data_IF_939988440049
#
_entry.id   IF_939988440049
#
_cell.length_a   1.000
_cell.length_b   1.000
_cell.length_c   1.000
_cell.angle_alpha   90.00
_cell.angle_beta   90.00
_cell.angle_gamma   90.00
#
_symmetry.space_group_name_H-M   'P 1'
#
loop_
_entity.id
_entity.type
_entity.pdbx_description
1 polymer ?
#
# COMPACT_ATOMS: atom_id res chain seq x y z
N UNK A 1 33.25 5.45 1.79
CA UNK A 1 32.34 5.79 2.21
C UNK A 1 31.08 5.61 2.09
N UNK A 2 30.26 5.08 3.04
CA UNK A 2 29.21 4.57 3.09
C UNK A 2 28.20 5.79 2.90
N UNK A 3 27.04 5.40 2.06
CA UNK A 3 26.36 6.89 1.28
C UNK A 3 25.96 7.01 2.56
N UNK A 4 24.60 8.63 2.55
CA UNK A 4 23.93 9.01 3.44
C UNK A 4 22.86 9.44 2.88
N UNK A 5 21.63 8.99 3.04
CA UNK A 5 20.55 9.52 2.61
C UNK A 5 19.17 9.77 3.21
N UNK A 6 18.78 10.91 3.33
CA UNK A 6 17.28 11.32 3.88
C UNK A 6 15.98 10.74 2.90
N UNK A 7 15.08 9.91 4.07
CA UNK A 7 14.03 9.60 3.44
C UNK A 7 13.20 10.93 4.09
N UNK A 8 12.29 11.50 3.46
CA UNK A 8 11.16 11.96 3.80
C UNK A 8 9.89 11.38 3.66
N UNK A 9 9.36 11.24 4.65
CA UNK A 9 7.59 10.79 4.82
C UNK A 9 7.15 11.46 5.86
N UNK A 10 6.32 12.40 5.01
CA UNK A 10 5.52 13.45 5.88
C UNK A 10 4.17 12.59 6.32
N UNK A 11 3.84 11.20 5.25
CA UNK A 11 2.47 10.99 5.80
C UNK A 11 2.43 10.15 6.96
N UNK A 12 3.82 9.20 7.17
CA UNK A 12 4.07 8.42 8.35
C UNK A 12 2.97 7.40 8.34
N UNK A 13 2.66 7.54 10.54
CA UNK A 13 1.54 6.87 10.61
C UNK A 13 0.04 7.27 10.43
N UNK A 14 -0.21 8.55 9.73
CA UNK A 14 -1.11 9.21 9.66
C UNK A 14 -1.66 8.55 8.30
N UNK A 15 -1.12 7.98 7.41
CA UNK A 15 -1.74 7.26 6.37
C UNK A 15 -1.82 5.89 6.36
N UNK A 16 -2.20 5.70 7.80
CA UNK A 16 -2.52 4.06 8.00
C UNK A 16 -1.06 3.10 7.71
N UNK A 17 -1.30 2.11 7.16
CA UNK A 17 0.06 1.20 7.30
C UNK A 17 1.20 1.67 6.12
N UNK A 18 0.98 2.93 6.11
CA UNK A 18 2.19 3.39 5.01
C UNK A 18 3.50 3.67 5.67
N UNK A 19 3.70 4.07 6.73
CA UNK A 19 5.01 3.86 7.63
C UNK A 19 5.58 2.90 7.60
N UNK A 20 5.37 1.36 7.48
CA UNK A 20 5.65 0.23 7.30
C UNK A 20 6.37 -0.10 6.43
N UNK A 21 5.65 0.81 5.32
CA UNK A 21 7.21 0.85 3.57
C UNK A 21 8.11 1.73 4.35
N UNK A 22 8.11 2.85 4.66
CA UNK A 22 9.21 3.77 4.83
C UNK A 22 10.14 2.50 5.98
N UNK A 23 9.79 2.85 6.76
CA UNK A 23 10.37 1.46 7.53
C UNK A 23 11.05 0.27 7.06
N UNK A 24 10.22 -0.30 6.27
CA UNK A 24 11.14 -1.41 5.72
C UNK A 24 12.10 -0.80 4.88
N UNK A 25 11.90 -0.52 4.09
CA UNK A 25 12.97 0.59 2.79
C UNK A 25 14.07 1.01 3.85
N UNK A 26 14.22 1.23 4.92
CA UNK A 26 14.79 2.30 5.88
C UNK A 26 15.58 0.80 6.22
N UNK A 27 15.38 -0.45 6.95
CA UNK A 27 15.95 -1.56 7.05
C UNK A 27 16.87 -2.50 5.79
N UNK A 28 16.16 -2.65 4.47
CA UNK A 28 16.42 -2.88 3.10
C UNK A 28 17.89 -2.05 3.26
N UNK A 29 18.10 -0.59 3.36
CA UNK A 29 18.73 0.20 2.54
C UNK A 29 20.35 -0.37 3.90
N UNK A 30 19.73 -0.41 5.22
CA UNK A 30 20.30 -0.12 5.99
C UNK A 30 21.46 -1.44 5.72
N UNK A 31 20.54 -2.77 5.49
CA UNK A 31 21.09 -4.12 5.19
C UNK A 31 21.96 -3.96 4.02
N UNK A 32 21.83 -2.89 3.11
CA UNK A 32 22.88 -2.88 2.31
C UNK A 32 23.70 -1.61 2.05
N UNK A 33 24.65 -1.31 3.62
CA UNK A 33 25.58 -0.53 3.53
C UNK A 33 25.27 0.94 3.76
N UNK A 34 23.79 1.35 3.30
CA UNK A 34 23.52 2.79 3.49
C UNK A 34 22.80 3.47 4.90
N UNK A 35 24.02 4.44 5.23
CA UNK A 35 22.67 5.36 6.08
C UNK A 35 22.09 6.24 5.87
N UNK A 36 20.87 5.89 6.94
CA UNK A 36 19.49 6.10 7.07
C UNK A 36 18.98 6.88 7.75
N UNK A 37 19.13 8.67 6.96
CA UNK A 37 17.99 9.61 8.30
C UNK A 37 16.28 8.88 7.85
N UNK A 38 15.55 9.00 8.72
CA UNK A 38 14.26 9.21 8.74
C UNK A 38 13.69 10.58 9.07
N UNK A 39 12.67 11.71 8.33
CA UNK A 39 12.41 12.50 8.87
C UNK A 39 10.66 12.55 8.25
N UNK A 40 10.06 12.26 9.31
CA UNK A 40 8.42 12.13 9.28
C UNK A 40 7.88 13.13 9.94
N UNK A 41 6.47 12.51 10.24
CA UNK A 41 5.59 13.47 11.43
C UNK A 41 5.84 13.37 12.49
N UNK A 42 5.41 13.98 13.65
CA UNK A 42 5.29 13.74 14.95
C UNK A 42 4.46 12.56 15.70
N UNK A 43 3.42 12.48 14.52
CA UNK A 43 2.07 10.61 15.07
C UNK A 43 2.93 10.05 14.94
N UNK A 44 4.01 9.58 14.19
CA UNK A 44 4.80 8.33 14.20
C UNK A 44 5.50 7.90 14.95
N UNK A 45 5.44 7.29 15.76
CA UNK A 45 6.28 6.48 16.27
C UNK A 45 7.50 5.98 15.73
N UNK A 46 9.04 5.97 16.68
CA UNK A 46 10.40 5.29 16.46
C UNK A 46 10.21 3.95 16.13
N UNK A 47 10.31 3.46 15.01
CA UNK A 47 10.03 2.04 15.06
C UNK A 47 11.44 1.03 15.53
N UNK A 48 12.25 2.34 16.71
CA UNK A 48 13.73 1.62 17.17
C UNK A 48 14.54 0.48 15.84
N UNK A 49 14.56 0.92 14.89
CA UNK A 49 15.39 0.45 14.12
C UNK A 49 16.99 0.18 14.00
N UNK A 50 17.79 -0.81 14.22
CA UNK A 50 19.08 -0.39 14.65
C UNK A 50 20.13 0.12 13.28
N UNK A 51 20.33 1.26 13.35
CA UNK A 51 21.34 1.95 12.75
C UNK A 51 20.53 3.13 11.95
N UNK A 52 19.30 3.26 12.16
CA UNK A 52 17.91 4.48 11.52
C UNK A 52 18.62 5.40 12.42
N UNK A 53 18.55 6.79 11.50
CA UNK A 53 18.34 7.92 12.92
C UNK A 53 16.91 8.51 12.20
N UNK A 54 15.99 8.90 13.22
CA UNK A 54 14.73 9.22 13.34
C UNK A 54 14.37 10.86 14.11
N UNK A 55 13.92 11.08 13.54
CA UNK A 55 13.36 12.63 13.44
C UNK A 55 11.98 12.86 12.84
N UNK A 56 11.06 13.26 13.94
CA UNK A 56 9.97 13.91 13.84
C UNK A 56 10.04 15.41 13.75
N UNK A 57 10.24 15.76 12.43
CA UNK A 57 10.24 17.39 12.51
C UNK A 57 9.23 17.66 11.96
N UNK A 58 8.65 17.20 11.38
CA UNK A 58 6.82 17.63 10.62
C UNK A 58 5.74 18.00 12.24
N UNK A 59 6.03 18.54 12.67
CA UNK A 59 4.69 18.95 14.20
C UNK A 59 3.84 19.54 13.67
N UNK A 60 2.48 18.64 14.35
CA UNK A 60 1.16 18.90 13.86
C UNK A 60 0.80 19.27 12.37
N UNK A 61 1.19 18.93 11.36
CA UNK A 61 0.47 18.37 10.55
C UNK A 61 -0.77 18.52 9.93
N UNK A 62 -0.70 17.40 11.13
CA UNK A 62 -3.05 16.99 10.71
C UNK A 62 -3.21 17.67 11.79
N UNK A 63 -2.98 18.26 12.67
CA UNK A 63 -3.70 18.95 13.93
C UNK A 63 -4.83 19.51 13.69
N UNK A 64 -4.53 20.80 12.90
CA UNK A 64 -5.32 21.64 13.13
C UNK A 64 -6.70 21.61 11.84
N UNK A 65 -7.91 22.25 11.97
CA UNK A 65 -8.39 22.34 11.33
C UNK A 65 -8.74 23.10 10.24
N UNK A 66 -7.95 24.53 10.40
CA UNK A 66 -7.36 25.27 9.32
C UNK A 66 -6.00 24.83 8.49
N UNK A 67 -6.28 24.36 7.14
CA UNK A 67 -5.20 23.82 6.18
C UNK A 67 -4.23 24.93 6.50
N UNK A 68 -4.14 26.57 6.13
CA UNK A 68 -3.23 27.27 6.25
C UNK A 68 -2.10 26.93 6.98
N UNK A 69 -2.71 26.47 8.88
CA UNK A 69 -1.74 26.01 10.17
C UNK A 69 -1.19 24.92 9.42
N UNK A 70 -1.78 23.63 8.72
CA UNK A 70 -1.18 22.72 8.80
C UNK A 70 0.01 22.86 7.70
N UNK A 71 -0.40 24.12 6.55
CA UNK A 71 0.83 23.93 5.34
C UNK A 71 2.03 24.88 6.01
N UNK A 72 1.85 25.57 6.65
CA UNK A 72 2.96 26.35 7.65
C UNK A 72 3.62 25.67 8.22
N UNK A 73 3.13 24.89 9.02
CA UNK A 73 3.54 23.30 9.68
C UNK A 73 4.72 22.54 9.44
N UNK A 74 3.81 22.68 7.87
CA UNK A 74 4.48 21.66 6.86
C UNK A 74 5.88 22.08 6.50
N UNK A 75 5.73 23.24 6.20
CA UNK A 75 6.64 24.11 5.80
C UNK A 75 7.86 24.34 6.53
N UNK A 76 7.75 24.64 7.67
CA UNK A 76 8.60 24.47 8.86
C UNK A 76 9.29 23.09 8.90
N UNK A 77 8.67 22.03 9.36
CA UNK A 77 9.10 20.94 9.45
C UNK A 77 10.07 20.51 8.07
N UNK A 78 10.03 20.75 7.00
CA UNK A 78 10.28 20.63 5.33
C UNK A 78 12.07 21.42 5.90
N UNK A 79 11.93 22.60 5.98
CA UNK A 79 13.42 23.71 6.22
C UNK A 79 13.76 23.15 7.21
N UNK A 80 13.49 22.50 8.39
CA UNK A 80 14.40 22.06 9.71
C UNK A 80 14.78 20.59 9.14
N UNK A 81 14.05 19.31 8.27
CA UNK A 81 14.23 18.58 7.97
C UNK A 81 15.83 18.24 6.77
N UNK A 82 15.08 19.25 6.28
CA UNK A 82 16.55 19.66 4.86
C UNK A 82 17.62 20.15 5.17
N UNK A 83 17.40 21.36 6.16
CA UNK A 83 18.64 21.90 6.87
C UNK A 83 19.53 20.97 7.31
N UNK A 84 18.70 20.19 8.49
CA UNK A 84 19.71 19.31 9.33
C UNK A 84 19.99 18.07 8.61
N UNK A 85 19.49 17.77 7.47
CA UNK A 85 20.37 16.79 6.40
C UNK A 85 21.43 17.30 6.11
N UNK A 86 21.34 18.18 5.36
CA UNK A 86 22.36 18.99 4.64
C UNK A 86 23.68 19.29 5.60
N UNK A 87 23.50 19.65 6.84
CA UNK A 87 24.74 19.98 8.04
C UNK A 87 24.98 18.34 8.67
N UNK A 88 24.11 17.75 8.46
CA UNK A 88 24.59 15.96 8.62
C UNK A 88 25.55 15.03 7.23
N UNK A 89 25.83 16.13 6.54
CA UNK A 89 26.44 15.62 5.56
C UNK A 89 25.87 14.72 3.95
N UNK A 90 24.33 15.04 4.71
CA UNK A 90 23.11 13.81 3.64
C UNK A 90 23.60 14.88 2.02
N UNK A 91 23.38 14.18 0.58
CA UNK A 91 23.55 14.86 -0.70
C UNK A 91 22.14 14.15 -0.86
N UNK A 92 21.58 13.49 -0.67
CA UNK A 92 20.76 11.95 -1.45
C UNK A 92 19.30 12.69 -0.56
N UNK A 93 18.09 12.98 -1.26
CA UNK A 93 16.86 13.21 -0.31
C UNK A 93 16.14 12.34 -0.99
N UNK A 94 15.29 11.14 -0.54
CA UNK A 94 14.55 10.42 -1.18
C UNK A 94 12.88 10.52 -0.85
N UNK A 95 12.49 11.41 -1.76
CA UNK A 95 10.78 11.79 -1.46
C UNK A 95 9.40 10.62 -1.62
N UNK A 96 8.46 10.21 -0.23
CA UNK A 96 7.47 9.51 -1.23
C UNK A 96 6.26 10.38 -1.55
N UNK A 97 5.45 10.41 -2.36
CA UNK A 97 4.83 11.19 -2.76
C UNK A 97 3.57 9.89 -3.91
N UNK A 98 1.96 10.42 -3.44
CA UNK A 98 1.11 9.81 -3.78
C UNK A 98 0.19 11.08 -4.54
N UNK A 99 0.76 12.05 -4.92
CA UNK A 99 0.00 13.32 -5.33
C UNK A 99 1.38 14.44 -5.64
N UNK A 100 1.01 15.47 -6.84
CA UNK A 100 1.71 16.06 -6.60
C UNK A 100 1.31 17.97 -6.68
N UNK A 101 1.89 18.46 -5.88
CA UNK A 101 0.59 19.94 -5.41
C UNK A 101 2.08 20.77 -4.79
N UNK A 102 2.06 22.04 -4.57
CA UNK A 102 2.92 23.16 -4.25
C UNK A 102 3.63 22.69 -3.38
N UNK A 103 3.18 22.20 -2.37
CA UNK A 103 3.97 21.53 -0.84
C UNK A 103 4.90 21.04 -1.40
N UNK A 104 5.01 20.03 -2.15
CA UNK A 104 5.88 19.16 -2.98
C UNK A 104 6.82 19.86 -3.14
N UNK A 105 6.47 20.60 -4.53
CA UNK A 105 7.09 21.20 -5.71
C UNK A 105 8.09 21.77 -4.73
N UNK A 106 7.57 22.99 -3.31
CA UNK A 106 8.61 23.62 -2.26
C UNK A 106 9.66 22.51 -1.63
N UNK A 107 9.61 21.77 -1.30
CA UNK A 107 10.22 20.60 -0.93
C UNK A 107 11.63 20.36 -1.82
N UNK A 108 11.82 20.04 -3.01
CA UNK A 108 12.09 19.46 -3.79
C UNK A 108 13.20 20.74 -4.73
N UNK A 109 12.24 22.24 -4.13
CA UNK A 109 13.09 23.53 -4.67
C UNK A 109 14.16 23.74 -3.50
N UNK A 110 13.58 23.35 -2.41
CA UNK A 110 14.37 23.99 -1.04
C UNK A 110 16.07 22.97 -1.07
N UNK A 111 15.98 21.31 -1.83
CA UNK A 111 16.64 20.81 -1.73
C UNK A 111 17.80 20.65 -2.52
N UNK A 112 17.29 21.61 -3.64
CA UNK A 112 17.56 21.95 -5.36
C UNK A 112 18.77 23.09 -4.79
N UNK A 113 18.44 24.30 -4.31
CA UNK A 113 18.85 25.22 -3.78
C UNK A 113 20.10 25.05 -2.54
N UNK A 114 20.07 23.86 -2.22
CA UNK A 114 21.16 23.49 -1.09
C UNK A 114 21.93 22.71 -2.00
N UNK A 115 21.78 22.11 -3.01
CA UNK A 115 22.68 21.27 -4.09
C UNK A 115 22.16 19.74 -3.64
N UNK A 116 21.45 19.14 -3.08
CA UNK A 116 20.76 18.20 -2.75
C UNK A 116 20.61 17.90 -3.97
N UNK A 117 20.82 16.32 -4.48
CA UNK A 117 19.95 15.05 -5.18
C UNK A 117 18.95 14.69 -4.54
N UNK A 118 18.09 14.86 -5.65
CA UNK A 118 16.56 14.07 -5.61
C UNK A 118 16.16 13.21 -6.01
N UNK A 119 15.76 11.96 -5.25
CA UNK A 119 15.02 10.65 -5.67
C UNK A 119 13.21 10.80 -5.29
N UNK A 120 12.36 10.69 -5.80
CA UNK A 120 11.00 10.45 -6.12
C UNK A 120 10.78 8.81 -5.63
N UNK A 121 10.13 8.40 -4.87
CA UNK A 121 8.60 6.64 -4.92
C UNK A 121 7.40 7.55 -5.04
N UNK A 122 6.83 7.53 -6.30
CA UNK A 122 5.94 7.64 -7.18
C UNK A 122 4.92 6.40 -6.60
N UNK A 123 4.53 6.94 -6.04
CA UNK A 123 3.28 5.50 -5.11
C UNK A 123 1.66 5.49 -6.03
N UNK A 124 1.24 6.62 -6.34
CA UNK A 124 0.00 7.10 -7.38
C UNK A 124 0.57 7.90 -8.15
N UNK A 125 0.11 7.80 -9.79
CA UNK A 125 0.83 8.08 -10.60
C UNK A 125 -0.03 9.55 -11.16
N UNK A 126 -2.02 9.45 -10.74
CA UNK A 126 -2.51 9.73 -10.59
C UNK A 126 -3.83 9.39 -9.72
N UNK A 127 -3.71 10.77 -8.49
CA UNK A 127 -4.88 10.75 -7.82
C UNK A 127 -6.23 10.51 -8.07
N UNK A 128 -6.77 9.45 -7.14
CA UNK A 128 -8.27 8.86 -7.27
C UNK A 128 -8.78 10.42 -6.85
N UNK A 129 -8.68 10.86 -6.23
CA UNK A 129 -9.36 11.98 -5.37
C UNK A 129 -9.55 12.94 -6.67
N UNK A 130 -10.37 14.28 -6.45
CA UNK A 130 -10.96 15.00 -7.89
C UNK A 130 -10.00 16.39 -6.90
N UNK A 131 -9.11 16.26 -6.70
CA UNK A 131 -8.02 17.05 -6.43
C UNK A 131 -7.57 17.29 -7.34
N UNK A 132 -7.64 18.45 -8.47
CA UNK A 132 -6.70 18.82 -9.73
C UNK A 132 -5.05 18.77 -9.41
N UNK A 133 -4.82 17.92 -9.88
CA UNK A 133 -2.97 17.96 -10.11
C UNK A 133 -2.70 18.68 -10.99
N UNK A 134 -2.08 20.16 -10.99
CA UNK A 134 -1.94 20.97 -11.97
C UNK A 134 -1.11 19.98 -12.73
N UNK A 135 -1.23 19.91 -13.49
CA UNK A 135 -0.07 19.52 -14.64
C UNK A 135 1.44 19.78 -15.02
N UNK A 136 0.90 21.72 -14.70
CA UNK A 136 2.40 22.41 -14.67
C UNK A 136 3.41 22.11 -13.63
N UNK A 137 2.56 21.60 -12.64
CA UNK A 137 3.19 21.62 -10.59
C UNK A 137 3.85 20.32 -11.31
N UNK A 138 2.77 19.14 -11.48
CA UNK A 138 3.17 17.80 -11.46
C UNK A 138 4.73 17.66 -12.99
N UNK A 139 5.10 18.49 -13.69
CA UNK A 139 6.12 18.32 -14.66
C UNK A 139 6.69 19.20 -14.35
N UNK A 140 6.94 20.28 -13.37
CA UNK A 140 7.88 20.94 -12.52
C UNK A 140 8.61 20.06 -11.70
N UNK A 141 7.85 19.32 -10.64
CA UNK A 141 8.42 18.19 -9.50
C UNK A 141 9.13 17.19 -10.42
N UNK A 142 8.83 16.43 -11.53
CA UNK A 142 9.77 15.66 -12.22
C UNK A 142 10.78 16.30 -12.45
N UNK A 143 10.41 17.54 -13.38
CA UNK A 143 12.03 18.34 -13.77
C UNK A 143 13.13 18.14 -12.79
N UNK A 144 12.53 18.25 -11.42
CA UNK A 144 13.64 18.64 -10.26
C UNK A 144 13.87 17.65 -9.89
N UNK A 145 13.73 16.44 -10.53
CA UNK A 145 14.03 15.12 -9.68
C UNK A 145 14.69 14.35 -10.76
N UNK A 146 16.14 13.85 -9.32
CA UNK A 146 17.33 13.36 -10.85
C UNK A 146 17.25 11.73 -10.92
N UNK A 147 16.04 10.96 -9.96
CA UNK A 147 15.65 9.50 -10.47
C UNK A 147 14.42 9.55 -9.80
N UNK A 148 13.83 8.71 -10.61
CA UNK A 148 11.98 8.30 -9.92
C UNK A 148 11.77 6.77 -9.95
N UNK A 149 11.34 6.23 -8.89
CA UNK A 149 11.39 5.14 -8.49
C UNK A 149 9.54 4.80 -9.30
N UNK A 150 8.96 3.90 -9.54
CA UNK A 150 7.87 2.87 -9.18
C UNK A 150 7.79 1.80 -9.05
N UNK A 151 6.83 1.05 -8.33
CA UNK A 151 6.46 -0.35 -8.44
C UNK A 151 6.54 -0.78 -9.05
N UNK A 152 6.19 -0.97 -10.86
CA UNK A 152 5.88 -1.96 -11.58
C UNK A 152 5.65 -1.08 -12.85
N UNK A 153 5.84 -2.20 -13.89
CA UNK A 153 6.18 -1.52 -15.45
C UNK A 153 4.93 -0.83 -15.88
N UNK A 154 3.48 -1.19 -15.10
CA UNK A 154 2.32 0.27 -15.92
C UNK A 154 2.04 0.87 -15.08
N UNK A 155 2.41 1.68 -13.91
CA UNK A 155 2.96 3.03 -13.36
C UNK A 155 4.64 3.65 -14.13
N UNK A 156 5.29 2.73 -14.64
CA UNK A 156 6.31 3.27 -15.62
C UNK A 156 5.84 4.12 -16.76
N UNK A 157 5.20 3.46 -17.47
CA UNK A 157 4.34 3.44 -19.14
C UNK A 157 3.46 4.45 -18.38
N UNK A 158 2.92 4.56 -17.53
CA UNK A 158 1.65 6.30 -17.53
C UNK A 158 2.66 7.22 -17.37
N UNK A 159 3.53 7.37 -16.23
CA UNK A 159 4.16 8.50 -16.53
C UNK A 159 5.14 8.87 -17.57
N UNK A 160 6.31 7.68 -18.62
CA UNK A 160 6.08 8.23 -19.50
C UNK A 160 5.25 8.71 -20.48
N UNK A 161 3.90 8.19 -20.40
CA UNK A 161 2.92 8.73 -21.81
C UNK A 161 2.22 10.03 -21.00
N UNK A 162 2.74 10.74 -19.43
CA UNK A 162 2.83 11.73 -19.35
C UNK A 162 3.59 12.65 -19.98
N UNK A 163 5.13 12.58 -19.67
CA UNK A 163 6.13 13.06 -20.58
C UNK A 163 7.26 11.95 -21.21
N UNK A 164 7.39 11.72 -22.42
CA UNK A 164 8.36 10.38 -22.58
C UNK A 164 9.86 11.02 -22.28
N UNK A 165 10.30 11.96 -21.98
CA UNK A 165 11.83 12.82 -21.61
C UNK A 165 12.00 11.96 -20.70
N UNK A 166 11.26 11.30 -19.57
CA UNK A 166 11.42 10.78 -18.47
C UNK A 166 12.06 9.26 -18.41
N UNK A 167 11.94 8.61 -19.28
CA UNK A 167 11.82 6.94 -19.54
C UNK A 167 13.04 6.36 -19.23
N UNK A 168 14.50 7.71 -19.27
CA UNK A 168 15.81 7.39 -18.54
C UNK A 168 16.03 7.50 -17.38
N UNK A 169 15.31 8.02 -16.36
CA UNK A 169 14.88 8.48 -15.35
C UNK A 169 14.22 7.53 -14.25
N UNK A 170 13.65 6.69 -14.80
CA UNK A 170 12.41 5.46 -14.31
C UNK A 170 13.11 4.51 -14.15
N UNK A 171 13.22 4.19 -12.36
CA UNK A 171 13.36 2.83 -12.06
C UNK A 171 12.15 2.36 -12.03
N UNK A 172 12.09 0.77 -11.70
CA UNK A 172 10.88 0.26 -11.09
C UNK A 172 11.84 -0.46 -9.96
N UNK A 173 11.41 -0.52 -8.95
CA UNK A 173 11.57 -1.26 -7.41
C UNK A 173 10.48 -1.03 -7.37
N UNK A 174 10.13 -2.96 -6.75
CA UNK A 174 8.89 -3.11 -6.43
C UNK A 174 8.46 -2.67 -4.85
N UNK A 175 7.34 -2.93 -4.26
CA UNK A 175 7.00 -2.51 -2.94
C UNK A 175 7.53 -3.81 -2.63
N UNK A 176 8.07 -3.57 -1.03
CA UNK A 176 8.74 -4.86 -0.46
C UNK A 176 7.24 -5.42 0.69
N UNK A 177 7.41 -6.60 1.28
CA UNK A 177 6.54 -7.13 2.31
C UNK A 177 6.35 -6.75 3.20
N UNK A 178 5.08 -6.74 4.40
CA UNK A 178 5.34 -6.47 5.89
C UNK A 178 5.67 -7.59 6.59
N UNK A 179 6.19 -8.82 5.96
CA UNK A 179 6.99 -9.87 7.32
C UNK A 179 7.59 -9.14 8.75
N UNK A 180 8.24 -7.76 8.82
CA UNK A 180 9.12 -7.28 9.79
C UNK A 180 7.96 -6.49 10.45
N UNK A 181 6.79 -6.57 10.45
CA UNK A 181 5.50 -6.01 10.56
C UNK A 181 4.87 -6.44 11.63
N UNK A 182 4.47 -7.70 10.96
CA UNK A 182 3.27 -8.46 11.16
C UNK A 182 3.47 -10.04 12.27
N UNK A 183 2.62 -10.21 13.00
CA UNK A 183 2.84 -11.29 13.90
C UNK A 183 1.75 -12.53 12.72
N UNK A 184 2.78 -13.44 12.12
CA UNK A 184 1.97 -14.47 11.78
C UNK A 184 1.38 -15.85 13.01
N UNK A 185 1.59 -15.82 14.08
CA UNK A 185 1.50 -16.60 14.96
C UNK A 185 0.58 -16.96 15.62
N UNK A 186 -0.41 -15.63 15.41
CA UNK A 186 -2.02 -15.94 15.91
C UNK A 186 -3.11 -16.93 15.10
N UNK A 187 -2.94 -17.92 15.97
CA UNK A 187 -4.13 -18.76 15.64
C UNK A 187 -5.56 -18.58 14.76
N UNK A 188 -5.59 -19.33 14.38
CA UNK A 188 -7.12 -18.72 13.41
C UNK A 188 -8.37 -19.06 13.94
N UNK A 189 -8.28 -19.95 15.26
CA UNK A 189 -9.33 -20.14 16.29
C UNK A 189 -9.49 -19.04 17.09
N UNK A 190 -8.17 -18.61 17.43
CA UNK A 190 -8.11 -17.25 18.58
C UNK A 190 -8.48 -15.97 17.77
N UNK A 191 -8.31 -15.97 16.39
CA UNK A 191 -8.59 -14.65 15.61
C UNK A 191 -9.92 -14.83 15.07
N UNK A 192 -10.43 -15.70 14.74
CA UNK A 192 -11.78 -15.86 14.44
C UNK A 192 -12.83 -15.67 16.34
N UNK A 193 -12.44 -16.30 17.31
CA UNK A 193 -13.40 -15.92 18.71
C UNK A 193 -13.17 -14.50 18.84
N UNK A 194 -11.93 -13.91 18.79
CA UNK A 194 -11.79 -12.20 18.94
C UNK A 194 -12.80 -11.48 17.97
N UNK A 195 -13.41 -11.88 16.63
CA UNK A 195 -13.56 -11.00 15.64
C UNK A 195 -15.36 -11.95 15.30
N UNK A 196 -15.56 -12.57 16.57
CA UNK A 196 -17.19 -13.19 16.17
C UNK A 196 -16.98 -14.08 15.61
N UNK A 197 -16.31 -14.87 14.55
CA UNK A 197 -16.64 -15.89 13.69
C UNK A 197 -16.74 -16.95 14.05
N UNK A 198 -17.61 -17.69 13.39
CA UNK A 198 -17.99 -19.51 13.74
C UNK A 198 -16.65 -20.01 13.07
N UNK A 199 -16.08 -21.46 13.45
CA UNK A 199 -15.23 -21.57 13.35
C UNK A 199 -15.34 -22.89 11.96
N UNK A 200 -16.83 -23.25 11.53
CA UNK A 200 -17.13 -23.84 10.58
C UNK A 200 -17.67 -23.40 9.43
N UNK A 201 -16.75 -21.70 9.35
CA UNK A 201 -17.53 -20.86 8.26
C UNK A 201 -16.44 -20.92 7.04
N UNK A 202 -16.25 -20.65 6.28
CA UNK A 202 -15.19 -20.45 5.07
C UNK A 202 -14.73 -18.69 5.04
N UNK A 203 -13.90 -18.18 5.22
CA UNK A 203 -14.05 -16.74 5.77
C UNK A 203 -13.43 -15.99 4.57
N UNK A 204 -14.27 -15.28 3.37
CA UNK A 204 -14.10 -14.44 2.51
C UNK A 204 -13.43 -12.66 3.22
N UNK A 205 -12.64 -12.68 3.08
CA UNK A 205 -11.90 -11.17 3.65
C UNK A 205 -11.95 -9.64 2.26
N UNK A 206 -12.16 -8.84 2.57
CA UNK A 206 -12.01 -7.53 1.92
C UNK A 206 -11.92 -6.91 2.93
N UNK A 207 -10.59 -6.24 3.03
CA UNK A 207 -9.88 -5.50 3.73
C UNK A 207 -9.34 -4.04 3.54
N UNK A 208 -9.14 -3.45 4.41
CA UNK A 208 -9.00 -1.52 3.91
C UNK A 208 -9.97 -0.51 3.28
N UNK A 209 -9.43 0.63 3.18
CA UNK A 209 -10.57 1.70 3.23
C UNK A 209 -11.56 1.28 2.31
N UNK A 210 -12.56 1.28 2.21
CA UNK A 210 -13.84 0.95 1.26
C UNK A 210 -13.79 2.24 0.35
N UNK A 211 -13.68 2.23 -0.86
CA UNK A 211 -13.07 3.48 -2.03
C UNK A 211 -14.09 3.02 -3.05
N UNK A 212 -14.68 3.51 -3.89
CA UNK A 212 -15.58 3.06 -5.17
C UNK A 212 -14.41 2.45 -6.20
N UNK A 213 -13.11 2.42 -5.84
CA UNK A 213 -12.53 1.90 -6.92
C UNK A 213 -12.47 0.87 -6.42
N UNK A 214 -12.36 0.36 -5.38
CA UNK A 214 -12.46 -1.01 -5.10
C UNK A 214 -12.72 -1.86 -5.32
N UNK A 215 -14.29 -2.02 -5.80
CA UNK A 215 -15.36 -2.57 -6.15
C UNK A 215 -16.06 -3.85 -5.66
N UNK A 216 -16.03 -3.20 -3.77
CA UNK A 216 -16.81 -4.10 -3.39
C UNK A 216 -18.36 -4.01 -3.99
N UNK A 217 -19.10 -3.63 -4.56
CA UNK A 217 -20.19 -3.55 -5.12
C UNK A 217 -19.86 -4.73 -6.05
N UNK A 218 -19.07 -5.19 -6.67
CA UNK A 218 -18.86 -6.37 -7.89
C UNK A 218 -19.29 -7.48 -6.69
N UNK A 219 -18.15 -7.85 -5.97
CA UNK A 219 -17.73 -8.47 -4.99
C UNK A 219 -19.38 -9.12 -4.29
N UNK A 220 -20.13 -8.08 -3.44
CA UNK A 220 -21.69 -8.11 -3.06
C UNK A 220 -22.68 -8.79 -3.73
N UNK A 221 -22.43 -8.08 -5.10
CA UNK A 221 -23.46 -8.92 -6.21
C UNK A 221 -22.58 -10.03 -6.57
N UNK A 222 -21.33 -10.57 -6.77
CA UNK A 222 -21.02 -12.03 -6.58
C UNK A 222 -21.51 -13.04 -5.56
N UNK A 223 -21.54 -12.76 -4.66
CA UNK A 223 -21.14 -13.01 -3.30
C UNK A 223 -23.10 -14.06 -3.16
N UNK A 224 -23.94 -13.44 -3.72
CA UNK A 224 -25.66 -13.74 -3.98
C UNK A 224 -25.31 -15.34 -4.97
N UNK A 225 -24.45 -15.46 -6.05
CA UNK A 225 -24.39 -16.55 -6.66
C UNK A 225 -23.19 -17.69 -5.82
N UNK A 226 -22.46 -17.36 -5.05
CA UNK A 226 -21.79 -17.91 -4.10
C UNK A 226 -22.02 -18.45 -2.91
N UNK A 227 -22.75 -18.07 -2.21
CA UNK A 227 -23.68 -18.45 -0.75
C UNK A 227 -24.92 -19.57 -1.49
N UNK A 228 -24.91 -19.42 -2.78
CA UNK A 228 -26.23 -20.31 -3.00
C UNK A 228 -25.06 -22.20 -3.38
N UNK A 229 -24.12 -21.95 -3.37
CA UNK A 229 -23.56 -23.59 -3.64
C UNK A 229 -22.64 -23.32 -2.14
N UNK A 230 -22.64 -22.59 -1.48
CA UNK A 230 -21.47 -22.17 -0.52
C UNK A 230 -22.10 -21.59 0.08
N UNK A 231 -23.17 -22.35 0.91
CA UNK A 231 -23.98 -21.72 2.51
C UNK A 231 -23.18 -21.58 3.51
N UNK A 232 -22.20 -22.08 4.02
CA UNK A 232 -21.44 -21.98 4.62
C UNK A 232 -19.91 -20.43 4.69
N UNK A 233 -19.94 -20.27 3.65
CA UNK A 233 -19.24 -18.60 3.37
C UNK A 233 -19.61 -17.70 3.95
N UNK A 234 -18.78 -16.94 4.69
CA UNK A 234 -18.75 -15.73 5.38
C UNK A 234 -17.69 -14.41 4.88
N UNK A 235 -18.16 -13.91 4.39
CA UNK A 235 -17.38 -12.48 4.13
C UNK A 235 -17.77 -11.14 5.09
N UNK A 236 -16.33 -11.28 5.22
CA UNK A 236 -15.76 -10.30 6.60
C UNK A 236 -15.23 -8.59 5.60
N UNK A 237 -16.03 -7.47 5.86
CA UNK A 237 -15.71 -6.77 5.33
C UNK A 237 -15.08 -5.22 6.60
N UNK A 238 -14.23 -5.50 6.19
CA UNK A 238 -13.19 -4.43 7.35
C UNK A 238 -12.22 -3.28 6.71
N UNK A 239 -13.30 -2.19 7.34
CA UNK A 239 -12.33 -1.21 6.71
C UNK A 239 -13.71 0.14 6.88
N UNK A 240 -12.62 1.42 6.98
CA UNK A 240 -14.12 2.66 6.53
C UNK A 240 -14.31 3.08 5.56
N UNK A 241 -15.20 3.55 5.44
CA UNK A 241 -15.90 4.14 4.26
C UNK A 241 -15.38 5.47 4.06
N UNK A 242 -14.87 5.33 2.68
CA UNK A 242 -14.65 7.20 1.78
C UNK A 242 -15.79 7.76 2.27
N UNK A 243 -15.41 9.05 2.85
CA UNK A 243 -16.89 9.92 2.99
C UNK A 243 -18.09 9.32 4.11
N UNK A 244 -17.28 8.40 4.76
CA UNK A 244 -18.23 7.74 5.72
C UNK A 244 -19.57 7.57 5.59
N UNK A 245 -20.27 7.09 3.87
CA UNK A 245 -21.07 6.56 3.69
C UNK A 245 -20.74 5.12 3.18
N UNK A 246 -21.84 4.40 3.76
CA UNK A 246 -21.88 2.71 3.25
C UNK A 246 -23.10 2.30 2.96
N UNK A 247 -23.87 3.13 2.78
CA UNK A 247 -25.62 3.36 1.98
C UNK A 247 -25.86 2.71 1.07
N UNK A 248 -24.81 2.65 -0.15
CA UNK A 248 -25.42 2.25 -1.37
C UNK A 248 -24.53 0.31 -1.56
N UNK A 249 -23.47 0.21 -0.71
CA UNK A 249 -23.62 -1.31 -0.31
C UNK A 249 -24.95 -2.11 0.39
N UNK A 250 -25.05 -0.62 1.55
CA UNK A 250 -25.96 -1.75 2.03
C UNK A 250 -27.44 -2.07 1.36
N UNK A 251 -27.52 -1.31 0.79
CA UNK A 251 -28.83 -1.93 -0.27
C UNK A 251 -28.50 -2.94 -0.85
N UNK A 252 -27.41 -3.05 -1.39
CA UNK A 252 -27.07 -4.30 -1.98
C UNK A 252 -27.12 -5.61 -1.43
N UNK A 253 -26.87 -5.56 0.00
CA UNK A 253 -26.92 -6.60 1.01
C UNK A 253 -28.11 -6.94 0.72
N UNK A 254 -28.99 -5.62 1.55
CA UNK A 254 -30.80 -6.03 1.63
C UNK A 254 -31.30 -6.78 0.46
N UNK A 255 -31.02 -5.94 -0.64
CA UNK A 255 -31.61 -6.58 -2.39
C UNK A 255 -31.69 -8.18 -2.26
N UNK A 256 -29.88 -8.31 -2.11
CA UNK A 256 -29.76 -9.96 -2.05
C UNK A 256 -29.70 -10.90 -1.31
N UNK A 257 -30.48 -10.56 0.34
CA UNK A 257 -30.55 -10.89 1.26
C UNK A 257 -29.56 -11.94 1.63
N UNK A 258 -28.27 -10.75 1.78
CA UNK A 258 -27.31 -11.21 2.67
C UNK A 258 -26.65 -11.44 3.88
N UNK A 259 -27.57 -10.61 4.40
CA UNK A 259 -27.26 -10.23 5.92
C UNK A 259 -26.40 -11.47 6.63
N UNK A 260 -27.06 -12.59 6.61
CA UNK A 260 -26.08 -13.54 7.28
C UNK A 260 -25.13 -14.31 7.34
N UNK A 261 -24.24 -13.53 5.73
CA UNK A 261 -23.52 -13.85 5.03
C UNK A 261 -22.29 -13.12 5.15
N UNK A 262 -22.50 -11.76 5.89
CA UNK A 262 -21.38 -10.88 5.81
C UNK A 262 -21.37 -10.31 7.68
N UNK A 263 -20.35 -10.21 7.84
CA UNK A 263 -19.84 -9.78 8.98
C UNK A 263 -19.19 -8.10 8.51
N UNK A 264 -19.78 -7.09 8.93
CA UNK A 264 -19.58 -5.83 8.91
C UNK A 264 -18.86 -5.13 9.77
N UNK A 265 -17.39 -4.78 9.06
CA UNK A 265 -16.03 -3.87 10.72
C UNK A 265 -16.04 -2.88 9.59
N UNK A 266 -16.82 -1.66 9.31
CA UNK A 266 -17.01 -0.28 8.69
C UNK A 266 -16.65 0.95 9.86
N UNK A 267 -15.43 0.37 10.15
CA UNK A 267 -14.64 1.67 11.34
C UNK A 267 -13.31 1.33 10.27
N UNK A 268 -12.47 2.22 11.29
CA UNK A 268 -11.01 2.33 10.87
C UNK A 268 -10.52 1.19 12.00
N UNK A 269 -9.97 -0.06 11.01
CA UNK A 269 -9.44 -1.19 11.89
C UNK A 269 -7.98 -0.80 11.96
N UNK A 270 -7.65 -0.50 13.73
CA UNK A 270 -6.36 -0.28 14.84
C UNK A 270 -5.56 -1.59 14.04
N UNK A 271 -4.17 -1.02 13.91
CA UNK A 271 -2.82 -1.91 13.27
C UNK A 271 -2.86 -3.24 14.19
N UNK A 272 -3.14 -3.28 16.00
CA UNK A 272 -3.03 -4.33 16.28
C UNK A 272 -4.72 -4.78 16.18
N UNK A 273 -4.97 -4.78 15.59
CA UNK A 273 -6.60 -5.63 15.07
C UNK A 273 -6.16 -5.84 14.02
N UNK A 274 -5.48 -5.98 12.77
CA UNK A 274 -5.37 -5.96 11.52
C UNK A 274 -4.95 -7.51 11.57
N UNK A 275 -4.25 -7.97 12.30
CA UNK A 275 -3.32 -9.38 12.29
C UNK A 275 -4.79 -10.36 11.92
N UNK A 276 -5.80 -10.22 12.79
CA UNK A 276 -7.05 -10.78 13.78
C UNK A 276 -7.59 -11.25 12.17
N UNK A 277 -7.83 -10.46 11.54
CA UNK A 277 -8.65 -10.51 9.61
C UNK A 277 -7.82 -11.07 8.94
N UNK A 278 -6.95 -10.81 8.50
CA UNK A 278 -6.08 -12.08 7.99
C UNK A 278 -6.15 -13.20 8.39
N UNK A 279 -5.45 -13.49 9.99
CA UNK A 279 -5.57 -14.57 10.24
C UNK A 279 -6.53 -15.39 9.87
N UNK A 280 -8.10 -14.95 9.93
CA UNK A 280 -9.33 -15.98 10.42
C UNK A 280 -9.84 -15.74 8.89
N UNK A 281 -8.68 -15.12 7.78
CA UNK A 281 -9.47 -15.56 6.89
C UNK A 281 -9.22 -16.68 5.98
N UNK A 282 -9.60 -17.45 4.78
CA UNK A 282 -9.62 -18.56 3.88
C UNK A 282 -8.62 -17.58 3.07
N UNK A 283 -9.48 -17.06 1.94
CA UNK A 283 -9.14 -16.13 0.98
C UNK A 283 -9.39 -14.71 0.97
N UNK A 284 -8.75 -13.71 0.31
CA UNK A 284 -8.60 -12.55 0.61
C UNK A 284 -8.92 -11.82 -0.85
N UNK A 285 -9.90 -10.83 -0.86
CA UNK A 285 -10.84 -10.66 -2.03
C UNK A 285 -10.69 -8.89 -2.41
N UNK A 286 -9.91 -8.84 -3.75
CA UNK A 286 -9.45 -7.14 -3.95
C UNK A 286 -10.28 -7.30 -5.45
N UNK A 287 -11.36 -6.79 -5.16
CA UNK A 287 -12.36 -7.01 -6.67
C UNK A 287 -12.14 -5.25 -7.18
N UNK A 288 -10.84 -4.80 -7.27
CA UNK A 288 -10.63 -3.90 -7.65
C UNK A 288 -11.18 -2.82 -8.96
N UNK A 289 -11.23 -2.07 -9.62
CA UNK A 289 -11.73 -1.36 -10.98
C UNK A 289 -10.30 -0.38 -11.54
N UNK A 290 -9.76 0.02 -10.37
CA UNK A 290 -7.83 0.59 -10.69
C UNK A 290 -7.41 0.41 -9.51
N UNK A 291 -5.71 0.35 -9.89
CA UNK A 291 -4.87 0.47 -8.99
C UNK A 291 -3.50 0.63 -9.80
N UNK A 292 -2.72 1.35 -9.17
CA UNK A 292 -1.31 1.71 -9.40
C UNK A 292 -0.77 0.60 -8.56
N UNK A 293 -0.52 0.49 -6.75
CA UNK A 293 -0.12 -0.75 -6.79
C UNK A 293 -0.96 -0.75 -5.25
N UNK A 294 -0.66 -2.00 -4.68
CA UNK A 294 -1.59 -2.54 -3.87
C UNK A 294 -1.18 -2.94 -2.11
N UNK A 295 -0.91 -1.73 -1.34
CA UNK A 295 -0.18 -2.72 -0.11
C UNK A 295 -1.08 -3.69 0.84
N UNK A 296 -2.62 -3.55 0.66
CA UNK A 296 -3.45 -4.76 0.38
C UNK A 296 -3.31 -6.61 -0.08
N UNK A 297 -2.24 -5.98 -1.12
CA UNK A 297 -1.83 -6.99 -1.42
C UNK A 297 -0.94 -7.42 -0.79
N UNK A 298 0.02 -6.53 -0.80
CA UNK A 298 1.52 -7.19 0.06
C UNK A 298 0.91 -7.48 0.90
N UNK A 299 0.51 -7.24 2.18
CA UNK A 299 0.10 -7.55 3.52
C UNK A 299 -0.76 -9.23 3.32
N UNK A 300 -1.69 -9.14 2.31
CA UNK A 300 -2.13 -10.58 1.99
C UNK A 300 -1.20 -11.45 1.60
N UNK A 301 -0.24 -11.51 1.12
CA UNK A 301 0.38 -12.86 0.82
C UNK A 301 1.89 -12.50 2.25
N UNK A 302 1.58 -11.39 2.89
CA UNK A 302 2.90 -11.44 4.31
C UNK A 302 2.24 -12.14 5.15
N UNK A 303 0.97 -12.63 5.54
CA UNK A 303 0.09 -13.22 6.08
C UNK A 303 0.13 -14.53 5.59
N UNK A 304 0.30 -15.02 4.51
CA UNK A 304 0.45 -16.51 3.89
C UNK A 304 -1.15 -16.42 3.56
N UNK A 305 -2.02 -15.92 3.04
CA UNK A 305 -3.41 -15.74 2.72
C UNK A 305 -3.27 -15.91 1.23
N UNK A 306 -4.33 -16.57 0.74
CA UNK A 306 -4.01 -16.58 -0.78
C UNK A 306 -4.85 -15.30 -1.50
N UNK A 307 -4.78 -14.95 -2.40
CA UNK A 307 -5.31 -14.00 -2.93
C UNK A 307 -6.30 -14.19 -4.22
N UNK A 308 -7.56 -13.55 -4.33
CA UNK A 308 -8.39 -13.58 -5.82
C UNK A 308 -8.44 -12.10 -6.04
N UNK A 309 -7.54 -11.75 -7.05
CA UNK A 309 -7.65 -10.49 -7.20
C UNK A 309 -8.42 -9.91 -8.86
N UNK A 310 -8.93 -8.75 -9.35
CA UNK A 310 -9.26 -8.66 -10.90
C UNK A 310 -7.86 -8.06 -11.60
N UNK A 311 -8.04 -8.81 -12.99
CA UNK A 311 -6.77 -9.09 -14.09
C UNK A 311 -6.13 -7.37 -14.41
N UNK A 312 -6.07 -6.48 -13.43
CA UNK A 312 -5.41 -5.44 -13.37
C UNK A 312 -4.26 -5.31 -13.94
N UNK A 313 -3.39 -4.67 -14.53
CA UNK A 313 -2.20 -4.79 -14.94
C UNK A 313 -1.11 -4.99 -13.82
N UNK A 314 -1.34 -4.01 -13.00
CA UNK A 314 -0.26 -4.00 -11.87
C UNK A 314 -0.50 -5.56 -10.57
N UNK A 315 -1.72 -6.40 -10.89
CA UNK A 315 -1.71 -7.26 -10.20
C UNK A 315 -1.30 -8.32 -10.82
N UNK A 316 -0.91 -8.49 -12.16
CA UNK A 316 -0.81 -9.60 -13.15
C UNK A 316 0.80 -9.36 -13.60
N UNK A 317 1.35 -8.39 -13.08
CA UNK A 317 2.89 -8.15 -12.81
C UNK A 317 3.41 -9.15 -11.42
N UNK A 318 2.34 -9.42 -10.43
CA UNK A 318 2.60 -9.63 -9.16
C UNK A 318 2.14 -11.14 -8.96
N UNK A 319 0.69 -11.75 -9.15
CA UNK A 319 -0.12 -12.66 -9.68
C UNK A 319 -0.13 -13.55 -10.80
N UNK A 320 0.39 -14.78 -10.66
CA UNK A 320 0.10 -15.97 -11.82
C UNK A 320 -1.07 -16.25 -11.48
N UNK A 321 -2.17 -16.51 -12.37
CA UNK A 321 -3.59 -17.75 -12.40
C UNK A 321 -3.74 -18.69 -11.80
N UNK A 322 -4.18 -19.51 -10.70
CA UNK A 322 -4.00 -20.51 -10.05
C UNK A 322 -2.05 -21.51 -9.82
N UNK A 323 -1.68 -19.96 -9.54
CA UNK A 323 0.29 -20.61 -9.54
C UNK A 323 0.10 -20.17 -7.93
N UNK A 324 0.46 -18.33 -7.66
CA UNK A 324 0.74 -17.61 -6.63
C UNK A 324 -0.24 -17.16 -5.95
N UNK A 325 -1.72 -16.90 -6.60
CA UNK A 325 -2.81 -16.30 -6.37
C UNK A 325 -3.76 -16.59 -7.43
N UNK A 326 -4.88 -16.05 -7.28
CA UNK A 326 -5.61 -16.56 -8.30
C UNK A 326 -6.36 -15.32 -9.15
N UNK A 327 -6.94 -14.53 -10.55
CA UNK A 327 -7.35 -13.45 -11.36
C UNK A 327 -8.67 -13.84 -11.72
N UNK A 328 -9.84 -12.74 -12.00
CA UNK A 328 -10.77 -12.98 -12.50
C UNK A 328 -10.68 -11.75 -13.08
N UNK A 329 -11.99 -11.38 -14.35
CA UNK A 329 -11.91 -10.26 -15.06
C UNK A 329 -12.70 -9.37 -14.00
N UNK A 330 -11.80 -8.10 -14.10
CA UNK A 330 -12.18 -6.81 -14.11
C UNK A 330 -13.77 -6.29 -13.81
N UNK A 331 -14.40 -5.95 -13.05
CA UNK A 331 -15.97 -5.67 -13.22
C UNK A 331 -16.59 -6.84 -13.75
N UNK A 332 -16.58 -8.15 -13.80
CA UNK A 332 -17.15 -8.71 -13.88
C UNK A 332 -17.83 -10.14 -12.95
N UNK A 333 -18.93 -9.69 -12.05
CA UNK A 333 -19.58 -10.10 -11.17
C UNK A 333 -19.40 -12.02 -11.98
N UNK A 334 -20.32 -11.98 -13.13
CA UNK A 334 -20.20 -13.87 -13.12
C UNK A 334 -18.82 -14.62 -13.14
N UNK A 335 -17.88 -13.92 -13.84
CA UNK A 335 -16.77 -14.76 -13.78
C UNK A 335 -15.94 -14.45 -11.87
N UNK A 336 -15.98 -13.65 -11.20
CA UNK A 336 -16.20 -13.58 -10.05
C UNK A 336 -16.54 -14.30 -9.46
N UNK A 337 -18.00 -14.66 -10.28
CA UNK A 337 -19.03 -15.88 -9.00
C UNK A 337 -18.53 -17.11 -9.35
N UNK A 338 -17.84 -17.65 -10.76
CA UNK A 338 -17.83 -18.79 -10.90
C UNK A 338 -16.19 -19.12 -10.32
N UNK A 339 -15.42 -18.02 -10.41
CA UNK A 339 -14.06 -17.97 -10.06
C UNK A 339 -14.21 -18.33 -8.60
N UNK A 340 -14.83 -17.75 -7.33
CA UNK A 340 -15.08 -18.54 -6.29
C UNK A 340 -15.62 -19.58 -5.78
N UNK A 341 -16.49 -19.94 -6.92
CA UNK A 341 -17.34 -21.76 -6.32
C UNK A 341 -16.15 -22.19 -7.15
N UNK A 342 -15.14 -22.12 -7.61
CA UNK A 342 -14.53 -23.24 -8.51
C UNK A 342 -13.26 -22.75 -7.25
N UNK A 343 -12.28 -21.83 -7.07
CA UNK A 343 -11.54 -21.90 -5.63
C UNK A 343 -11.93 -22.54 -4.58
N UNK A 344 -13.32 -22.09 -4.55
CA UNK A 344 -14.23 -23.06 -2.70
C UNK A 344 -14.19 -24.39 -2.85
N UNK A 345 -14.46 -24.72 -3.95
CA UNK A 345 -14.55 -26.42 -3.93
C UNK A 345 -13.23 -26.98 -4.26
N UNK A 346 -11.80 -26.55 -4.29
CA UNK A 346 -10.79 -27.09 -4.61
C UNK A 346 -9.47 -26.84 -3.13
N UNK A 347 -9.87 -27.60 -2.41
CA UNK A 347 -8.50 -27.24 -1.19
C UNK A 347 -7.31 -27.09 -1.14
N UNK A 348 -7.23 -28.39 -2.11
CA UNK A 348 -5.28 -28.61 -2.73
C UNK A 348 -4.85 -27.36 -3.20
N UNK A 349 -5.51 -27.20 -4.29
CA UNK A 349 -5.07 -25.90 -5.18
C UNK A 349 -4.83 -24.48 -4.28
N UNK A 350 -5.96 -24.35 -3.01
CA UNK A 350 -5.64 -23.22 -2.41
C UNK A 350 -4.56 -23.35 -1.59
N UNK A 351 -4.62 -24.24 -1.01
CA UNK A 351 -3.19 -24.44 0.09
C UNK A 351 -1.69 -24.49 -1.08
N UNK A 352 -1.97 -25.29 -2.64
CA UNK A 352 -0.64 -24.59 -4.09
C UNK A 352 -0.81 -23.54 -3.67
N UNK A 353 -1.72 -22.46 -4.37
CA UNK A 353 -1.50 -21.01 -4.33
C UNK A 353 -0.95 -20.55 -3.03
N UNK A 354 -1.01 -20.88 -1.35
CA UNK A 354 -0.77 -20.13 -0.74
C UNK A 354 0.19 -20.42 -0.53
N UNK A 355 1.21 -21.43 -0.74
CA UNK A 355 2.80 -21.64 -0.55
C UNK A 355 3.43 -20.89 -1.56
N UNK A 356 2.91 -20.97 -2.40
CA UNK A 356 3.57 -20.20 -3.75
C UNK A 356 3.55 -18.75 -3.48
N UNK A 357 2.62 -17.95 -2.85
CA UNK A 357 2.20 -16.74 -2.45
C UNK A 357 3.03 -16.39 -1.46
N UNK A 358 3.29 -17.12 -0.40
CA UNK A 358 4.16 -16.96 0.45
C UNK A 358 5.65 -17.26 0.42
N UNK A 359 6.20 -17.79 -0.77
CA UNK A 359 7.25 -18.06 -0.99
C UNK A 359 7.67 -17.04 -1.62
N UNK A 360 6.87 -16.56 -2.92
CA UNK A 360 7.29 -15.20 -3.76
C UNK A 360 6.97 -14.24 -2.50
N UNK A 361 6.55 -13.82 -1.66
CA UNK A 361 6.87 -12.90 -0.70
C UNK A 361 7.89 -12.48 -0.25
N UNK A 362 8.70 -13.83 0.33
CA UNK A 362 9.63 -13.81 0.98
C UNK A 362 11.04 -13.87 0.45
N UNK A 363 11.04 -13.87 -0.73
CA UNK A 363 12.29 -13.97 -1.83
C UNK A 363 12.09 -12.75 -2.82
N UNK A 364 11.35 -12.63 -3.79
CA UNK A 364 10.95 -11.30 -4.32
C UNK A 364 10.73 -10.09 -3.89
N UNK A 365 9.86 -10.02 -3.31
CA UNK A 365 9.76 -8.96 -2.13
C UNK A 365 10.27 -8.44 -0.72
N UNK A 366 11.27 -9.52 -0.86
CA UNK A 366 12.24 -8.91 0.67
C UNK A 366 12.90 -7.63 0.49
N UNK A 367 13.08 -7.12 2.01
CA UNK A 367 13.34 -5.50 2.04
C UNK A 367 15.15 -5.93 1.57
N UNK A 368 16.00 -6.63 1.82
CA UNK A 368 17.22 -7.02 1.64
C UNK A 368 17.70 -6.87 -0.05
N UNK A 369 16.55 -7.30 -0.93
CA UNK A 369 16.37 -7.46 -2.19
C UNK A 369 16.25 -6.35 -2.84
N UNK A 370 14.68 -5.03 -2.27
CA UNK A 370 14.22 -3.92 -2.48
C UNK A 370 15.56 -2.85 -1.93
N UNK A 371 16.15 -3.46 -0.91
CA UNK A 371 17.21 -1.99 -0.54
C UNK A 371 18.01 -1.89 -1.52
N UNK A 372 18.70 -3.36 -1.67
CA UNK A 372 20.06 -3.12 -2.83
C UNK A 372 19.15 -2.93 -4.23
N UNK A 373 18.28 -2.67 -4.58
CA UNK A 373 17.66 -2.53 -5.95
C UNK A 373 17.73 -0.67 -5.68
N UNK A 374 17.27 0.01 -4.58
CA UNK A 374 17.26 1.22 -4.12
C UNK A 374 18.51 2.12 -4.07
N UNK A 375 19.44 1.30 -3.70
CA UNK A 375 20.96 1.57 -3.58
C UNK A 375 21.29 1.53 -4.76
N UNK A 376 20.45 1.03 -5.55
CA UNK A 376 21.28 0.59 -7.21
C UNK A 376 20.90 2.49 -8.08
N UNK A 377 19.60 2.37 -7.74
CA UNK A 377 19.27 4.19 -8.01
C UNK A 377 19.79 5.32 -7.77
N UNK A 378 20.26 5.09 -5.95
CA UNK A 378 20.91 5.71 -5.64
C UNK A 378 22.86 5.87 -6.08
N UNK A 379 23.14 5.25 -6.55
CA UNK A 379 24.58 5.13 -7.50
C UNK A 379 24.29 5.75 -8.21
N UNK A 380 23.46 6.11 -9.13
CA UNK A 380 22.69 6.83 -10.94
C UNK A 380 22.78 8.40 -10.53
N UNK A 381 22.91 9.34 -9.01
CA UNK A 381 22.64 10.20 -8.78
C UNK A 381 23.58 11.45 -8.64
#
# INVERSE_FOLDING_TARGET
>A
MNRKVAIIDTLGSHGGAFHFYTFGQAIGLIENGVNVSLYTNNETANPKISGVKFFAFYKNIFKSNFRMINGINWIIGTIFSVFHARFSGISIFHFHIFYTNFLVLFNLLLVKILFGKVVLTVHDVSSFSNSSNSVLIGNLIYKLTDRIITHNKFSKSEIINMNSNLFSYISIVPHGNYTPFINIQNDKGMSRNKLGIPNNRRVLLFFGMIKKVKGLEILLSALKGVVKKNPDVLLVIAGKPWGNNFSNYQKIIDKNNLSEYILLHTKFIRQEDVEHYYCASDLVILPYKKIYQSGVLMMTLSFERPALVSDLPPFKEIILDNENGFIFKSENVNDLTLKLNSILSNKELIEKVRNKGSELIKTKYDWVEIGKQTNQVYQSV
#
